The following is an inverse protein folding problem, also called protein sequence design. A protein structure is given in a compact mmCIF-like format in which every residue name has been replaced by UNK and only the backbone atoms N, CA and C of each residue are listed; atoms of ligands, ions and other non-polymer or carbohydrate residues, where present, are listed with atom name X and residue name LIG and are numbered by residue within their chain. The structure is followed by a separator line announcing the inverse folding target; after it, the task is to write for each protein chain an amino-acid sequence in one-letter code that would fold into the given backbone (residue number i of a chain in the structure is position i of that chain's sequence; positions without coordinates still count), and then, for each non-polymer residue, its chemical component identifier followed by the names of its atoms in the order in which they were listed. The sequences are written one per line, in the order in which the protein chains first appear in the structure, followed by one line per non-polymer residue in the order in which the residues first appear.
data_IF_771248431179
#
_entry.id   IF_771248431179
#
_cell.length_a   1.000
_cell.length_b   1.000
_cell.length_c   1.000
_cell.angle_alpha   90.00
_cell.angle_beta   90.00
_cell.angle_gamma   90.00
#
_symmetry.space_group_name_H-M   'P 1'
#
loop_
_entity.id
_entity.type
_entity.pdbx_description
1 polymer ?
#
# COMPACT_ATOMS: atom_id res chain seq x y z
N UNK A 1 4.66 16.53 -0.15
CA UNK A 1 5.11 17.06 0.66
C UNK A 1 4.38 18.09 1.69
N UNK A 2 3.45 18.87 1.15
CA UNK A 2 3.02 19.98 1.85
C UNK A 2 2.25 19.97 3.27
N UNK A 3 1.87 18.82 2.90
CA UNK A 3 0.39 18.24 3.72
C UNK A 3 1.51 17.44 5.17
N UNK A 4 2.31 16.32 4.62
CA UNK A 4 3.19 15.71 5.69
C UNK A 4 4.03 16.50 6.53
N UNK A 5 4.68 17.27 5.81
CA UNK A 5 5.58 18.30 6.28
C UNK A 5 4.74 19.14 7.19
N UNK A 6 3.59 20.09 7.04
CA UNK A 6 2.74 21.08 7.54
C UNK A 6 1.85 19.91 8.89
N UNK A 7 1.89 18.68 9.05
CA UNK A 7 1.64 17.83 10.22
C UNK A 7 1.95 17.87 10.94
N UNK A 8 3.81 18.21 11.40
CA UNK A 8 4.18 18.51 12.23
C UNK A 8 4.34 19.32 13.12
N UNK A 9 3.49 20.67 12.59
CA UNK A 9 3.16 21.99 13.09
C UNK A 9 2.22 22.54 13.03
N UNK A 10 0.99 22.18 12.60
CA UNK A 10 -0.49 22.44 12.41
C UNK A 10 -1.03 21.46 12.35
N UNK A 11 -1.94 20.96 13.74
CA UNK A 11 -2.92 20.15 14.27
C UNK A 11 -4.18 19.93 13.56
N UNK A 12 -4.66 20.47 12.55
CA UNK A 12 -5.61 20.56 11.63
C UNK A 12 -5.18 19.75 10.63
N UNK A 13 -3.92 20.08 9.90
CA UNK A 13 -2.83 19.57 8.84
C UNK A 13 -2.65 17.99 9.53
N UNK A 14 -2.49 17.70 10.63
CA UNK A 14 -1.99 16.39 11.08
C UNK A 14 -3.53 15.62 10.97
N UNK A 15 -4.71 16.07 11.69
CA UNK A 15 -6.08 15.38 11.60
C UNK A 15 -6.30 14.97 10.31
N UNK A 16 -6.25 15.78 9.28
CA UNK A 16 -6.52 15.40 7.78
C UNK A 16 -5.64 15.00 7.26
N UNK A 17 -4.55 14.78 7.46
CA UNK A 17 -3.58 13.56 7.51
C UNK A 17 -3.69 12.34 7.95
N UNK A 18 -4.10 12.29 9.35
CA UNK A 18 -4.40 11.11 9.88
C UNK A 18 -5.97 10.26 9.46
N UNK A 19 -6.65 11.07 8.66
CA UNK A 19 -7.73 10.76 8.20
C UNK A 19 -7.48 10.42 6.74
N UNK A 20 -6.89 10.64 6.23
CA UNK A 20 -6.43 9.99 4.41
C UNK A 20 -5.41 8.88 4.93
N UNK A 21 -4.56 8.57 5.99
CA UNK A 21 -3.96 7.67 6.37
C UNK A 21 -5.10 5.97 6.49
N UNK A 22 -5.62 6.61 7.39
CA UNK A 22 -7.32 5.88 7.71
C UNK A 22 -7.64 5.65 6.68
N UNK A 23 -8.54 6.28 5.75
CA UNK A 23 -9.06 6.18 4.92
C UNK A 23 -7.97 5.06 3.60
N UNK A 24 -6.84 5.25 3.33
CA UNK A 24 -5.89 4.79 2.77
C UNK A 24 -6.21 2.80 2.90
N UNK A 25 -5.77 3.11 4.41
CA UNK A 25 -5.74 1.74 4.99
C UNK A 25 -7.04 0.72 5.60
N UNK A 26 -8.58 1.53 5.04
CA UNK A 26 -9.74 1.10 5.07
C UNK A 26 -9.56 0.33 3.64
N UNK A 27 -8.90 1.23 2.08
CA UNK A 27 -9.34 0.86 1.06
C UNK A 27 -8.31 -0.60 1.21
N UNK A 28 -7.19 -0.67 1.72
CA UNK A 28 -6.13 -2.18 1.52
C UNK A 28 -7.19 -2.99 2.60
N UNK A 29 -7.74 -2.62 3.30
CA UNK A 29 -8.40 -4.12 4.48
C UNK A 29 -9.52 -3.87 3.13
N UNK A 30 -10.36 -3.45 2.44
CA UNK A 30 -11.11 -4.24 1.36
C UNK A 30 -10.71 -4.79 0.05
N UNK A 31 -9.30 -4.02 -0.30
CA UNK A 31 -8.99 -5.47 -1.24
C UNK A 31 -8.39 -6.25 -0.72
N UNK A 32 -7.73 -6.40 0.42
CA UNK A 32 -7.56 -7.81 1.45
C UNK A 32 -8.73 -8.69 1.21
N UNK A 33 -9.38 -8.18 1.56
CA UNK A 33 -11.07 -8.54 1.86
C UNK A 33 -11.92 -9.25 0.56
N UNK A 34 -11.67 -8.99 -0.71
CA UNK A 34 -11.97 -9.19 -2.32
C UNK A 34 -11.08 -10.21 -2.17
N UNK A 35 -9.69 -10.19 -2.25
CA UNK A 35 -8.85 -11.54 -2.30
C UNK A 35 -9.13 -12.40 -1.91
N UNK A 36 -9.11 -12.38 -0.44
CA UNK A 36 -9.54 -13.89 0.06
C UNK A 36 -11.09 -14.22 -0.13
N UNK A 37 -11.88 -13.58 -0.37
CA UNK A 37 -13.27 -14.10 -0.86
C UNK A 37 -13.24 -14.88 -2.18
N UNK A 38 -11.96 -14.00 -3.24
CA UNK A 38 -11.58 -14.62 -4.20
C UNK A 38 -11.09 -16.11 -4.72
N UNK A 39 -10.67 -16.52 -3.18
CA UNK A 39 -9.76 -17.72 -3.05
C UNK A 39 -7.89 -17.38 -3.42
N UNK A 40 -7.90 -15.69 -3.54
CA UNK A 40 -6.55 -15.52 -3.89
C UNK A 40 -5.58 -14.90 -3.79
N UNK A 41 -5.85 -14.91 -2.33
CA UNK A 41 -5.27 -14.27 -1.21
C UNK A 41 -4.41 -15.78 -0.69
N UNK A 42 -2.58 -15.25 -0.81
CA UNK A 42 -1.53 -15.98 -0.68
C UNK A 42 -2.09 -17.38 0.49
N UNK A 43 -2.18 -18.38 0.41
CA UNK A 43 -1.97 -19.12 1.51
C UNK A 43 -1.53 -19.06 2.89
N UNK A 44 -2.13 -18.91 3.78
CA UNK A 44 -1.54 -18.47 5.12
C UNK A 44 -1.21 -17.59 5.68
N UNK A 45 -1.50 -16.36 4.73
CA UNK A 45 -1.45 -15.40 4.97
C UNK A 45 -2.70 -14.69 5.86
N UNK A 46 -2.65 -14.17 6.51
CA UNK A 46 -4.03 -13.31 7.65
C UNK A 46 -4.21 -12.14 7.17
N UNK A 47 -5.54 -11.70 6.86
CA UNK A 47 -6.21 -10.84 6.69
C UNK A 47 -5.52 -9.54 7.29
N UNK A 48 -5.81 -9.50 7.86
CA UNK A 48 -4.75 -8.33 8.80
C UNK A 48 -3.61 -8.45 8.40
N UNK A 49 -2.49 -9.49 8.51
CA UNK A 49 -1.18 -9.25 7.93
C UNK A 49 -1.04 -8.65 6.26
N UNK A 50 -2.06 -9.24 5.85
CA UNK A 50 -1.86 -8.43 4.19
C UNK A 50 -2.33 -6.99 4.24
N UNK A 51 -3.52 -6.56 5.56
CA UNK A 51 -3.96 -5.31 4.95
C UNK A 51 -2.59 -4.14 5.27
N UNK A 52 -1.76 -5.09 6.65
CA UNK A 52 -0.95 -4.02 6.76
C UNK A 52 0.64 -4.19 5.90
N UNK A 53 0.56 -5.20 5.40
CA UNK A 53 1.84 -5.37 3.93
C UNK A 53 1.26 -4.85 2.95
N UNK A 54 -0.08 -4.37 2.20
CA UNK A 54 -0.34 -3.48 1.47
C UNK A 54 -0.18 -2.18 1.73
N UNK A 55 -1.28 -1.76 3.03
CA UNK A 55 -0.75 -0.24 3.52
C UNK A 55 0.51 0.07 3.36
N UNK A 56 1.79 -0.84 4.02
CA UNK A 56 2.83 -0.23 3.91
C UNK A 56 3.61 -0.13 2.45
N UNK A 57 3.66 -1.02 1.91
CA UNK A 57 3.79 -0.74 0.65
C UNK A 57 3.18 0.36 -0.21
N UNK A 58 2.29 1.01 -0.05
CA UNK A 58 1.24 2.07 -0.44
C UNK A 58 1.10 3.37 0.01
N UNK A 59 2.16 3.20 1.25
CA UNK A 59 1.98 4.51 1.52
C UNK A 59 2.87 5.59 1.16
N UNK A 60 2.22 6.99 1.20
CA UNK A 60 3.42 8.04 0.90
C UNK A 60 4.55 8.21 1.28
N UNK A 61 5.05 7.72 2.59
CA UNK A 61 6.53 7.62 3.23
C UNK A 61 7.65 6.90 1.95
N UNK A 62 6.76 5.63 1.44
CA UNK A 62 7.47 4.82 0.57
C UNK A 62 7.33 5.62 -0.83
N UNK A 63 6.73 6.02 -1.28
CA UNK A 63 6.80 6.40 -2.22
C UNK A 63 7.81 7.64 -2.19
N UNK A 64 7.47 8.65 -1.54
CA UNK A 64 8.79 9.85 -1.39
C UNK A 64 10.24 9.26 -1.41
N UNK A 65 10.41 7.88 -0.26
CA UNK A 65 11.86 7.31 -0.68
C UNK A 65 12.40 6.64 -1.65
N UNK A 66 11.04 6.29 -2.90
CA UNK A 66 11.60 5.52 -3.87
C UNK A 66 11.62 6.90 -4.84
N UNK A 67 10.81 7.49 -5.36
CA UNK A 67 10.38 8.65 -5.99
C UNK A 67 11.20 10.23 -6.05
N UNK A 68 11.03 10.42 -4.48
CA UNK A 68 12.15 11.57 -4.41
C UNK A 68 13.41 11.18 -3.88
N UNK A 69 13.76 10.29 -2.69
CA UNK A 69 15.31 10.11 -2.56
C UNK A 69 15.79 9.18 -3.44
N UNK A 70 15.88 8.53 -4.16
CA UNK A 70 16.40 7.57 -4.56
C UNK A 70 15.71 7.54 -6.53
N UNK A 71 15.23 8.62 -6.75
CA UNK A 71 15.43 9.39 -8.14
C UNK A 71 14.53 8.17 -9.17
N UNK A 72 13.12 7.84 -8.66
CA UNK A 72 12.89 6.46 -9.16
C UNK A 72 11.47 7.53 -10.63
N UNK A 73 11.26 7.23 -11.76
CA UNK A 73 10.39 7.78 -12.52
C UNK A 73 8.86 7.22 -12.05
N UNK A 74 8.26 8.32 -12.08
CA UNK A 74 7.01 7.37 -11.18
C UNK A 74 6.17 5.94 -11.24
N UNK A 75 6.02 5.89 -13.14
CA UNK A 75 5.73 4.88 -13.52
C UNK A 75 6.83 3.35 -13.39
N UNK A 76 7.94 3.55 -12.94
CA UNK A 76 9.14 2.30 -12.04
C UNK A 76 8.14 2.18 -10.72
N UNK A 77 8.05 3.26 -9.88
CA UNK A 77 7.15 3.06 -8.80
C UNK A 77 6.00 2.23 -8.94
N UNK A 78 4.89 2.66 -9.58
CA UNK A 78 3.87 1.99 -10.07
C UNK A 78 3.82 0.68 -10.56
N UNK A 79 5.03 0.34 -11.75
CA UNK A 79 5.20 -0.81 -11.85
C UNK A 79 5.74 -2.08 -10.76
N UNK A 80 6.74 -1.03 -9.96
CA UNK A 80 7.01 -2.09 -8.89
C UNK A 80 6.63 -2.46 -7.81
N UNK A 81 5.62 -1.92 -7.53
CA UNK A 81 4.33 -1.77 -6.44
C UNK A 81 3.24 -3.26 -6.69
N UNK A 82 2.87 -2.97 -7.91
CA UNK A 82 1.96 -3.30 -8.54
C UNK A 82 2.57 -5.02 -8.25
N UNK A 83 3.68 -5.40 -8.81
CA UNK A 83 4.32 -6.58 -8.85
C UNK A 83 5.07 -6.99 -7.55
N UNK A 84 5.52 -5.99 -6.51
CA UNK A 84 5.52 -6.85 -5.27
C UNK A 84 3.60 -6.61 -4.65
N UNK A 85 2.95 -6.22 -4.48
CA UNK A 85 1.15 -6.39 -3.89
C UNK A 85 1.31 -8.10 -4.41
N UNK A 86 1.24 -7.69 -5.72
CA UNK A 86 0.71 -9.34 -6.13
C UNK A 86 1.79 -10.27 -6.10
N UNK A 87 2.71 -10.17 -5.94
CA UNK A 87 3.74 -11.72 -5.44
C UNK A 87 3.40 -12.13 -3.99
N UNK A 88 3.44 -10.71 -3.34
CA UNK A 88 3.45 -10.50 -1.48
C UNK A 88 1.79 -11.10 -1.28
N UNK A 89 1.02 -10.99 -1.68
CA UNK A 89 -0.54 -10.76 -1.33
C UNK A 89 -1.05 -12.14 -2.19
N UNK A 90 -1.02 -12.74 -3.33
CA UNK A 90 -1.61 -13.58 -4.42
C UNK A 90 -0.67 -14.88 -4.24
N UNK A 91 -1.64 -16.07 -4.53
CA UNK A 91 -1.20 -17.32 -4.78
C UNK A 91 -0.34 -16.95 -5.90
N UNK A 92 0.75 -17.44 -6.13
CA UNK A 92 1.55 -17.09 -7.54
C UNK A 92 0.60 -18.74 -8.41
N UNK A 93 -0.38 -18.09 -8.92
CA UNK A 93 -0.90 -19.07 -9.96
C UNK A 93 0.19 -19.41 -11.39
N UNK A 94 0.52 -20.60 -11.26
CA UNK A 94 1.36 -21.26 -11.89
C UNK A 94 1.07 -21.38 -13.32
N UNK A 95 1.60 -20.31 -14.34
CA UNK A 95 1.00 -20.09 -15.77
C UNK A 95 0.45 -21.25 -16.35
N UNK A 96 -0.71 -21.12 -16.48
CA UNK A 96 -1.36 -22.66 -17.29
C UNK A 96 -0.32 -23.12 -17.95
N UNK A 97 0.39 -24.35 -18.36
CA UNK A 97 0.60 -25.07 -19.02
C UNK A 97 -0.04 -25.37 -20.53
#
# INVERSE_FOLDING_TARGET
RALMAAADSDPAAAEAWADRMAALRQGCEAAVAALKKDGLLAPGLPPRQATDLLWTLLSVRNWEQLVGDAGWPQKRYVAAMKTTARRSLTTLAEPPT
#
